data_IF_199723856066
#
_entry.id   IF_199723856066
#
_cell.length_a   1.000
_cell.length_b   1.000
_cell.length_c   1.000
_cell.angle_alpha   90.00
_cell.angle_beta   90.00
_cell.angle_gamma   90.00
#
_symmetry.space_group_name_H-M   'P 1'
#
loop_
_entity.id
_entity.type
_entity.pdbx_description
1 polymer ?
#
# COMPACT_ATOMS: atom_id res chain seq x y z
N UNK A 1 55.42 -58.13 27.03
CA UNK A 1 54.64 -56.96 26.82
C UNK A 1 55.18 -55.76 26.05
N UNK A 2 54.96 -55.27 25.04
CA UNK A 2 55.56 -54.46 24.35
C UNK A 2 54.09 -53.95 23.37
N UNK A 3 53.90 -52.61 23.33
CA UNK A 3 52.34 -52.26 23.15
C UNK A 3 52.22 -51.86 20.98
N UNK A 4 51.00 -52.27 20.57
CA UNK A 4 50.36 -52.34 19.74
C UNK A 4 50.54 -50.39 18.89
N UNK A 5 51.16 -50.74 17.79
CA UNK A 5 51.20 -49.28 16.67
C UNK A 5 50.29 -48.87 16.69
N UNK A 6 49.72 -47.25 17.20
CA UNK A 6 48.43 -46.59 16.58
C UNK A 6 48.61 -46.17 14.99
N UNK A 7 47.47 -46.71 14.30
CA UNK A 7 47.16 -45.74 13.34
C UNK A 7 46.47 -44.78 13.24
N UNK A 8 47.28 -43.68 12.44
CA UNK A 8 46.39 -42.61 12.71
C UNK A 8 45.38 -42.27 11.89
N UNK A 9 44.17 -41.56 12.12
CA UNK A 9 43.30 -41.46 10.83
C UNK A 9 43.78 -40.22 10.38
N UNK A 10 43.28 -40.35 8.60
CA UNK A 10 43.68 -38.94 7.89
C UNK A 10 42.14 -38.39 8.18
N UNK A 11 42.07 -37.25 7.62
CA UNK A 11 41.06 -36.30 8.17
C UNK A 11 40.37 -35.56 7.12
N UNK A 12 39.55 -36.21 6.25
CA UNK A 12 39.29 -35.59 5.18
C UNK A 12 38.24 -34.46 5.23
N UNK A 13 38.85 -33.28 4.35
CA UNK A 13 37.79 -31.83 4.85
C UNK A 13 36.84 -31.86 3.86
N UNK A 14 35.54 -31.54 4.80
CA UNK A 14 34.25 -31.17 4.56
C UNK A 14 33.98 -30.15 3.53
N UNK A 15 33.69 -30.67 2.66
CA UNK A 15 33.01 -29.65 1.73
C UNK A 15 31.97 -28.83 1.91
N UNK A 16 31.83 -27.75 2.52
CA UNK A 16 30.93 -27.26 2.86
C UNK A 16 30.01 -26.65 1.50
N UNK A 17 28.82 -26.84 1.67
CA UNK A 17 28.09 -26.42 0.58
C UNK A 17 28.01 -25.01 0.24
N UNK A 18 27.60 -23.88 -0.58
CA UNK A 18 27.78 -22.56 -0.61
C UNK A 18 26.58 -21.85 0.55
N UNK A 19 26.84 -21.28 1.44
CA UNK A 19 25.36 -20.60 1.92
C UNK A 19 24.59 -19.86 1.06
N UNK A 20 23.84 -20.34 1.13
CA UNK A 20 22.45 -19.36 0.22
C UNK A 20 22.78 -18.22 1.26
N UNK A 21 23.02 -17.01 0.83
CA UNK A 21 22.92 -15.50 1.62
C UNK A 21 21.02 -15.71 1.85
N UNK A 22 20.68 -15.97 2.82
CA UNK A 22 19.28 -15.16 3.06
C UNK A 22 19.12 -13.76 2.76
N UNK A 23 18.12 -13.12 2.34
CA UNK A 23 18.37 -11.75 2.13
C UNK A 23 18.42 -11.56 4.20
N UNK A 24 18.77 -10.51 3.81
CA UNK A 24 18.77 -9.40 4.99
C UNK A 24 17.85 -8.95 5.23
N UNK A 25 17.34 -9.86 7.40
CA UNK A 25 16.43 -9.04 7.56
C UNK A 25 15.92 -7.68 7.62
N UNK A 26 15.29 -7.09 6.99
CA UNK A 26 14.30 -6.34 6.47
C UNK A 26 15.08 -4.34 7.44
N UNK A 27 15.78 -3.89 7.03
CA UNK A 27 16.29 -2.71 7.74
C UNK A 27 15.30 -1.80 8.70
N UNK A 28 15.45 -1.76 10.25
CA UNK A 28 14.56 -1.31 11.05
C UNK A 28 13.97 -0.13 10.44
N UNK A 29 12.70 -0.29 10.16
CA UNK A 29 11.47 0.84 9.64
C UNK A 29 11.57 0.85 10.88
N UNK A 30 12.18 2.33 11.88
CA UNK A 30 11.62 2.94 13.13
C UNK A 30 10.38 3.35 12.70
N UNK A 31 9.04 2.54 12.80
CA UNK A 31 7.86 3.29 12.91
C UNK A 31 7.83 4.34 14.01
N UNK A 32 8.19 5.45 13.38
CA UNK A 32 7.81 6.70 14.16
C UNK A 32 6.47 6.67 14.35
N UNK A 33 5.42 6.49 15.71
CA UNK A 33 4.45 6.71 15.90
C UNK A 33 3.86 8.06 15.31
N UNK A 34 3.73 8.12 13.96
CA UNK A 34 3.12 9.60 13.36
C UNK A 34 2.10 9.64 12.32
N UNK A 35 1.16 10.71 12.58
CA UNK A 35 0.15 10.96 11.65
C UNK A 35 0.09 10.16 10.97
N UNK A 36 -0.65 9.23 10.72
CA UNK A 36 -0.33 8.61 9.22
C UNK A 36 -1.89 8.87 9.10
N UNK A 37 -1.72 9.25 7.45
CA UNK A 37 -2.97 9.52 6.40
C UNK A 37 -3.66 8.03 6.93
N UNK A 38 -5.12 8.87 6.90
CA UNK A 38 -6.29 7.84 6.70
C UNK A 38 -6.69 7.13 5.66
N UNK A 39 -7.28 6.38 4.31
CA UNK A 39 -8.03 6.36 3.59
C UNK A 39 -9.25 4.88 4.05
N UNK A 40 -10.56 5.75 3.76
CA UNK A 40 -11.51 4.14 3.91
C UNK A 40 -12.62 4.59 2.64
N UNK A 41 -12.93 3.12 2.32
CA UNK A 41 -13.69 3.06 1.71
C UNK A 41 -15.33 2.59 2.08
N UNK A 42 -16.35 3.10 1.71
CA UNK A 42 -17.69 3.31 2.10
C UNK A 42 -18.62 3.17 0.96
N UNK A 43 -19.71 1.90 1.11
CA UNK A 43 -20.62 1.83 0.06
C UNK A 43 -22.05 2.25 0.65
N UNK A 44 -22.26 3.06 -0.55
CA UNK A 44 -23.22 3.93 -0.77
C UNK A 44 -24.21 3.11 -1.11
N UNK A 45 -25.69 3.13 -0.36
CA UNK A 45 -26.45 2.41 -0.34
C UNK A 45 -28.18 3.52 0.29
N UNK A 46 -28.19 3.56 -1.10
CA UNK A 46 -29.36 4.89 -1.25
C UNK A 46 -28.55 6.24 -0.46
N UNK A 47 -29.66 6.28 0.68
CA UNK A 47 -29.39 7.73 1.56
C UNK A 47 -28.27 7.47 2.47
N UNK A 48 -28.08 5.97 3.15
CA UNK A 48 -27.39 5.23 3.77
C UNK A 48 -25.68 4.94 3.05
N UNK A 49 -24.45 5.58 4.21
CA UNK A 49 -23.54 5.19 3.81
C UNK A 49 -22.93 4.13 4.79
N UNK A 50 -22.18 2.89 4.79
CA UNK A 50 -21.20 2.06 5.75
C UNK A 50 -19.77 2.18 5.50
N UNK A 51 -18.89 1.51 6.28
CA UNK A 51 -17.72 1.37 5.88
C UNK A 51 -17.87 0.09 5.01
N UNK A 52 -16.77 -0.05 4.00
CA UNK A 52 -16.13 -1.39 3.25
C UNK A 52 -15.80 -2.35 4.29
N UNK A 53 -16.09 -3.56 4.70
CA UNK A 53 -15.43 -4.22 5.01
C UNK A 53 -14.17 -5.62 4.92
N UNK A 54 -13.20 -5.20 5.49
CA UNK A 54 -11.89 -6.10 4.76
C UNK A 54 -12.36 -7.47 4.27
N UNK A 55 -11.97 -7.77 2.91
CA UNK A 55 -12.34 -8.73 2.47
C UNK A 55 -13.71 -9.23 1.57
N UNK A 56 -14.39 -7.31 1.81
CA UNK A 56 -15.82 -7.67 1.09
C UNK A 56 -15.76 -7.65 -0.09
N UNK A 57 -16.44 -8.47 -1.31
CA UNK A 57 -16.77 -8.01 -2.25
C UNK A 57 -18.01 -7.32 -2.63
N UNK A 58 -17.91 -5.93 -3.85
CA UNK A 58 -18.64 -5.41 -4.33
C UNK A 58 -18.49 -5.57 -6.12
N UNK A 59 -20.37 -5.59 -6.38
CA UNK A 59 -20.75 -5.78 -7.20
C UNK A 59 -20.25 -4.08 -8.64
N UNK A 60 -20.76 -4.52 -9.83
CA UNK A 60 -20.85 -3.58 -11.08
C UNK A 60 -21.85 -3.00 -10.50
N UNK A 61 -21.74 -1.12 -10.46
CA UNK A 61 -22.46 -0.30 -10.17
C UNK A 61 -23.00 0.00 -8.71
N UNK A 62 -21.93 -0.14 -8.03
CA UNK A 62 -21.79 0.16 -6.56
C UNK A 62 -21.06 1.09 -6.34
N UNK A 63 -21.47 2.37 -5.97
CA UNK A 63 -21.21 3.29 -5.37
C UNK A 63 -20.52 3.70 -4.40
N UNK A 64 -18.90 3.90 -4.20
CA UNK A 64 -18.00 4.19 -3.18
C UNK A 64 -17.94 5.41 -2.72
N UNK A 65 -17.97 6.07 -1.94
CA UNK A 65 -17.15 7.30 -1.35
C UNK A 65 -15.92 7.09 -0.38
N UNK A 66 -15.45 7.49 -0.92
CA UNK A 66 -13.96 7.47 -0.51
C UNK A 66 -14.08 8.73 0.34
N UNK A 67 -13.37 8.70 2.53
CA UNK A 67 -13.20 9.35 3.21
C UNK A 67 -11.84 9.21 3.22
N UNK A 68 -10.95 10.44 3.01
CA UNK A 68 -9.20 10.43 3.39
C UNK A 68 -9.03 11.30 4.84
N UNK A 69 -8.16 11.54 5.82
CA UNK A 69 -7.21 12.09 7.03
C UNK A 69 -6.18 12.98 6.19
N UNK A 70 -6.18 14.29 5.77
CA UNK A 70 -4.84 14.56 5.44
C UNK A 70 -3.86 15.04 6.18
N UNK A 71 -4.13 15.04 7.52
CA UNK A 71 -3.16 14.68 8.74
C UNK A 71 -2.42 16.05 8.84
N UNK A 72 -2.85 17.47 8.45
CA UNK A 72 -2.32 18.59 8.52
C UNK A 72 -1.39 18.90 7.05
N UNK A 73 -1.62 18.25 5.53
CA UNK A 73 -1.11 18.05 5.17
C UNK A 73 -1.88 19.37 4.10
N UNK A 74 -1.11 20.05 3.52
CA UNK A 74 -2.15 21.00 2.46
C UNK A 74 -2.97 20.33 0.95
N UNK A 75 -2.52 19.64 1.00
CA UNK A 75 -2.86 18.92 -0.78
C UNK A 75 -3.19 17.44 -0.48
N UNK A 76 -4.63 16.83 -1.00
CA UNK A 76 -4.67 15.38 -1.13
C UNK A 76 -4.94 15.11 -2.48
N UNK A 77 -4.34 14.23 -3.03
CA UNK A 77 -4.68 13.50 -4.12
C UNK A 77 -5.38 12.02 -4.28
N UNK A 78 -6.38 12.27 -4.76
CA UNK A 78 -6.71 10.99 -4.84
C UNK A 78 -7.02 9.79 -6.27
N UNK A 79 -6.41 8.45 -5.86
CA UNK A 79 -6.21 8.11 -7.43
C UNK A 79 -6.51 6.80 -6.90
N UNK A 80 -6.45 5.61 -8.17
CA UNK A 80 -6.91 4.16 -8.13
C UNK A 80 -6.26 3.88 -9.48
N UNK A 81 -5.75 2.31 -8.67
CA UNK A 81 -5.21 1.40 -9.70
C UNK A 81 -5.92 -0.21 -9.53
N UNK A 82 -6.27 -0.32 -11.28
CA UNK A 82 -7.59 -1.85 -11.17
C UNK A 82 -5.99 -2.95 -11.44
N UNK A 83 -6.31 -3.42 -11.09
CA UNK A 83 -6.49 -5.10 -11.28
C UNK A 83 -5.12 -5.73 -12.69
N UNK A 84 -5.15 -4.69 -13.92
CA UNK A 84 -4.62 -4.82 -14.48
C UNK A 84 -3.55 -3.70 -14.45
N UNK A 85 -3.43 -2.69 -13.52
CA UNK A 85 -2.09 -2.03 -12.94
C UNK A 85 -2.56 -0.46 -13.83
N UNK A 86 -3.44 -0.34 -14.62
CA UNK A 86 -4.06 0.94 -15.00
C UNK A 86 -4.17 2.02 -13.97
N UNK A 87 -3.63 3.29 -13.99
CA UNK A 87 -4.00 4.78 -13.08
C UNK A 87 -4.95 5.36 -13.89
N UNK A 88 -5.73 5.62 -12.44
CA UNK A 88 -6.41 6.71 -13.00
C UNK A 88 -6.63 7.34 -11.54
N UNK A 89 -6.27 9.09 -12.09
CA UNK A 89 -6.29 10.12 -11.22
C UNK A 89 -7.44 10.74 -11.00
N UNK A 90 -8.13 10.97 -9.73
CA UNK A 90 -9.35 11.34 -9.45
C UNK A 90 -9.12 13.01 -9.52
N UNK A 91 -8.35 13.17 -8.88
CA UNK A 91 -8.21 15.11 -8.91
C UNK A 91 -7.25 15.21 -7.55
N UNK A 92 -7.00 16.43 -7.07
CA UNK A 92 -6.20 17.12 -5.81
C UNK A 92 -6.99 18.08 -5.13
N UNK A 93 -6.81 17.26 -3.97
CA UNK A 93 -7.99 18.50 -3.25
C UNK A 93 -7.38 19.50 -2.69
N UNK A 94 -7.87 20.26 -1.54
CA UNK A 94 -7.39 21.18 -0.64
C UNK A 94 -7.32 19.74 0.77
N UNK A 95 -6.34 19.39 1.54
CA UNK A 95 -5.77 19.01 2.58
C UNK A 95 -6.16 20.18 3.42
N UNK A 96 -5.78 19.82 5.24
CA UNK A 96 -5.94 20.87 6.33
C UNK A 96 -6.02 19.82 7.41
N UNK A 97 -6.78 20.10 8.24
CA UNK A 97 -6.91 19.99 9.85
C UNK A 97 -7.13 18.20 9.33
N UNK A 98 -6.46 17.88 10.44
CA UNK A 98 -6.65 16.38 10.77
C UNK A 98 -8.13 15.72 11.29
N UNK A 99 -8.51 14.62 10.61
CA UNK A 99 -9.68 14.59 10.48
C UNK A 99 -10.29 13.68 9.00
N UNK A 100 -11.23 12.83 9.30
CA UNK A 100 -11.81 11.69 8.20
C UNK A 100 -12.42 12.81 7.46
N UNK A 101 -12.36 13.18 6.31
CA UNK A 101 -13.37 14.08 5.43
C UNK A 101 -13.79 13.07 4.33
N UNK A 102 -14.84 13.74 3.66
CA UNK A 102 -15.54 13.01 2.12
C UNK A 102 -14.35 13.55 1.32
N UNK A 103 -14.24 12.90 0.13
CA UNK A 103 -13.83 12.71 -1.14
C UNK A 103 -15.08 14.12 -1.63
N UNK A 104 -15.13 14.80 -2.69
CA UNK A 104 -16.46 15.64 -3.13
C UNK A 104 -16.87 14.64 -4.20
N UNK A 105 -16.14 13.56 -4.41
CA UNK A 105 -17.24 12.86 -5.33
C UNK A 105 -17.05 11.45 -4.68
N UNK A 106 -18.51 11.01 -5.10
CA UNK A 106 -18.52 9.14 -5.36
C UNK A 106 -17.89 8.59 -6.48
N UNK A 107 -17.62 7.31 -6.33
CA UNK A 107 -16.99 6.50 -7.70
C UNK A 107 -18.21 5.56 -8.15
N UNK A 108 -18.32 5.40 -9.00
CA UNK A 108 -19.64 4.00 -9.19
C UNK A 108 -18.22 2.95 -10.06
N UNK A 109 -18.31 1.60 -9.57
CA UNK A 109 -17.20 0.50 -10.09
C UNK A 109 -17.72 0.28 -11.43
N UNK A 110 -17.04 0.04 -12.33
CA UNK A 110 -17.04 -0.94 -13.11
C UNK A 110 -17.48 -2.19 -13.20
N UNK A 111 -17.42 -2.91 -14.24
CA UNK A 111 -17.41 -4.10 -13.93
C UNK A 111 -16.08 -5.21 -14.36
N UNK A 112 -15.46 -4.74 -14.07
CA UNK A 112 -13.43 -4.90 -14.27
C UNK A 112 -13.32 -6.09 -12.80
N UNK A 113 -13.14 -7.36 -13.26
CA UNK A 113 -12.56 -8.23 -11.72
C UNK A 113 -11.36 -8.02 -11.26
N UNK A 114 -11.75 -8.42 -10.26
CA UNK A 114 -10.61 -8.44 -9.22
C UNK A 114 -10.30 -7.21 -8.23
N UNK A 115 -8.99 -6.84 -8.12
CA UNK A 115 -8.85 -5.96 -7.06
C UNK A 115 -8.37 -4.17 -7.65
N UNK A 116 -9.25 -3.65 -7.12
CA UNK A 116 -8.79 -1.98 -7.22
C UNK A 116 -8.12 -1.76 -6.22
N UNK A 117 -7.45 -1.04 -6.18
CA UNK A 117 -5.96 -0.27 -4.74
C UNK A 117 -6.82 1.26 -5.46
N UNK A 118 -7.15 1.80 -3.79
CA UNK A 118 -7.43 3.36 -4.26
C UNK A 118 -5.84 3.75 -3.66
N UNK A 119 -5.96 5.23 -3.35
CA UNK A 119 -4.79 5.83 -2.89
C UNK A 119 -5.28 7.94 -2.70
N UNK A 120 -4.92 7.61 -0.88
CA UNK A 120 -5.19 9.30 -0.99
C UNK A 120 -3.48 9.46 -0.23
N UNK A 121 -2.85 10.37 -1.37
CA UNK A 121 -1.17 10.79 -1.18
C UNK A 121 -1.26 12.43 -0.90
N UNK A 122 -0.98 12.58 0.06
CA UNK A 122 -0.91 13.47 1.18
C UNK A 122 0.02 14.69 1.42
N UNK A 123 0.48 15.82 0.68
CA UNK A 123 1.64 16.36 0.44
C UNK A 123 1.41 18.19 1.06
N UNK A 124 2.44 18.84 1.15
CA UNK A 124 2.41 19.66 1.71
C UNK A 124 2.30 20.97 0.31
N UNK A 125 3.24 20.23 -0.87
CA UNK A 125 2.92 21.07 -2.12
C UNK A 125 1.99 20.42 -3.11
N UNK A 126 1.56 21.23 -3.94
CA UNK A 126 0.94 20.31 -5.33
C UNK A 126 1.77 19.54 -6.04
N UNK A 127 1.13 18.02 -5.91
CA UNK A 127 1.97 17.66 -7.05
C UNK A 127 1.96 17.35 -8.35
N UNK A 128 2.93 16.73 -9.62
CA UNK A 128 2.36 16.91 -10.64
C UNK A 128 1.72 15.61 -10.79
N UNK A 129 0.96 15.80 -11.78
CA UNK A 129 0.16 14.55 -12.29
C UNK A 129 1.19 13.08 -12.57
N UNK A 130 2.33 13.54 -13.31
CA UNK A 130 3.12 12.22 -13.64
C UNK A 130 4.07 11.78 -12.26
N UNK A 131 4.37 13.02 -11.29
CA UNK A 131 4.65 12.51 -10.05
C UNK A 131 3.46 11.52 -9.53
N UNK A 132 2.54 11.56 -9.45
CA UNK A 132 1.51 11.01 -8.90
C UNK A 132 1.13 9.81 -9.59
N UNK A 133 1.11 9.76 -11.04
CA UNK A 133 0.72 8.58 -11.46
C UNK A 133 2.23 7.42 -11.52
N UNK A 134 3.80 7.91 -11.61
CA UNK A 134 4.72 7.25 -11.08
C UNK A 134 4.46 6.66 -9.59
N UNK A 135 4.37 7.22 -8.60
CA UNK A 135 3.60 7.00 -7.55
C UNK A 135 3.04 5.78 -7.16
N UNK A 136 1.57 5.74 -7.86
CA UNK A 136 1.08 4.83 -7.74
C UNK A 136 1.16 3.43 -8.09
N UNK A 137 1.72 3.77 -9.56
CA UNK A 137 2.71 2.62 -10.25
C UNK A 137 3.66 1.83 -10.02
N UNK A 138 4.67 2.74 -9.43
CA UNK A 138 5.33 1.77 -8.95
C UNK A 138 5.75 1.41 -7.31
N UNK A 139 4.95 2.10 -6.82
CA UNK A 139 4.69 2.12 -4.95
C UNK A 139 4.57 3.22 -4.38
N UNK A 140 3.58 4.05 -4.26
CA UNK A 140 3.17 5.20 -3.79
C UNK A 140 3.77 5.92 -2.52
N UNK A 141 4.45 4.77 -1.73
CA UNK A 141 5.20 4.93 -0.60
C UNK A 141 6.71 5.83 -0.79
N UNK A 142 6.83 6.07 -2.18
CA UNK A 142 8.28 6.42 -2.40
C UNK A 142 8.20 8.32 -3.34
N UNK A 143 6.97 9.14 -2.98
CA UNK A 143 6.87 10.06 -3.19
C UNK A 143 7.60 10.80 -1.96
N UNK A 144 8.45 11.74 -2.65
CA UNK A 144 9.33 12.23 -1.42
C UNK A 144 8.27 13.69 -0.97
N UNK A 145 8.48 13.52 0.37
CA UNK A 145 7.85 14.28 1.61
C UNK A 145 6.16 14.19 1.21
N UNK A 146 5.43 12.74 0.88
CA UNK A 146 4.18 12.36 0.51
C UNK A 146 3.96 11.22 1.67
N UNK A 147 3.02 11.70 2.42
CA UNK A 147 2.33 10.81 3.46
C UNK A 147 0.98 9.82 2.49
N UNK A 148 1.51 8.49 2.37
CA UNK A 148 0.64 7.95 1.74
C UNK A 148 -0.46 6.78 2.26
N UNK A 149 -1.85 6.82 1.98
CA UNK A 149 -2.86 5.70 2.46
C UNK A 149 -3.24 5.22 1.35
N UNK A 150 -3.84 3.68 1.63
CA UNK A 150 -4.30 3.41 0.62
C UNK A 150 -5.42 1.74 1.30
N UNK A 151 -6.34 2.05 0.32
CA UNK A 151 -7.59 0.58 0.50
C UNK A 151 -7.69 0.14 -0.54
N UNK A 152 -7.84 -1.28 -0.34
CA UNK A 152 -7.94 -2.19 -1.44
C UNK A 152 -9.98 -2.73 -1.32
N UNK A 153 -10.52 -2.65 -2.86
CA UNK A 153 -11.63 -2.92 -3.11
C UNK A 153 -11.52 -4.08 -4.11
N UNK A 154 -12.10 -5.67 -4.02
CA UNK A 154 -12.36 -6.59 -4.36
C UNK A 154 -14.14 -6.39 -5.28
N UNK A 155 -13.46 -6.76 -6.88
CA UNK A 155 -14.65 -6.93 -7.68
C UNK A 155 -15.59 -7.75 -7.92
N UNK A 156 -16.51 -8.93 -7.93
CA UNK A 156 -16.62 -9.89 -8.66
C UNK A 156 -16.71 -10.16 -10.23
#
# INVERSE_FOLDING_TARGET
MKSPTAITPVTIPEVRPPEVSAPAPDADITHTKGLTPRLEAWVQAGTSSRPLYLGETVGAGTKLQLRYDPQGRRFVTLAGRDSNGIVEVYGTVAGGEPGLTSAPFALTLDDSKGEQAFFAICTDDRPSSEAVMSAVKHNPVRMNGAAVSSVVVRKD
#
